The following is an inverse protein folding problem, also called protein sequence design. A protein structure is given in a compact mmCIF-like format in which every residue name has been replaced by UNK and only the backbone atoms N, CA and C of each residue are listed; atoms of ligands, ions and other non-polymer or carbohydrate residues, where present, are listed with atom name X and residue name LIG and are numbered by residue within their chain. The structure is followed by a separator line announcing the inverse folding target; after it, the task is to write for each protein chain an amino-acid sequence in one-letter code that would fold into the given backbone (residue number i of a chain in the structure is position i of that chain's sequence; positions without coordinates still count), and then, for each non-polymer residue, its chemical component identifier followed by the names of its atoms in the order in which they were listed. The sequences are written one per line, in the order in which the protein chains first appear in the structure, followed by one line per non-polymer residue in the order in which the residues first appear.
data_IF_044495718106
#
_entry.id   IF_044495718106
#
_cell.length_a   1.000
_cell.length_b   1.000
_cell.length_c   1.000
_cell.angle_alpha   90.00
_cell.angle_beta   90.00
_cell.angle_gamma   90.00
#
_symmetry.space_group_name_H-M   'P 1'
#
loop_
_entity.id
_entity.type
_entity.pdbx_description
1 polymer ?
#
# COMPACT_ATOMS: atom_id res chain seq x y z
N UNK A 1 16.67 -11.36 -10.42
CA UNK A 1 15.19 -10.43 -11.60
C UNK A 1 15.67 -9.85 -12.05
N UNK A 2 16.05 -9.36 -13.03
CA UNK A 2 16.82 -7.69 -13.81
C UNK A 2 15.41 -6.90 -14.35
N UNK A 3 15.50 -5.49 -13.57
CA UNK A 3 14.63 -4.89 -13.92
C UNK A 3 14.37 -4.39 -15.22
N UNK A 4 13.41 -4.31 -15.84
CA UNK A 4 12.87 -3.95 -17.20
C UNK A 4 11.88 -2.87 -17.28
N UNK A 5 12.36 -1.84 -17.64
CA UNK A 5 11.61 -0.43 -17.09
C UNK A 5 10.65 -0.53 -18.66
N UNK A 6 9.26 0.18 -17.97
CA UNK A 6 7.90 -0.47 -18.72
C UNK A 6 8.31 1.28 -19.82
N UNK A 7 7.80 0.13 -20.81
CA UNK A 7 7.63 0.77 -22.44
C UNK A 7 7.22 2.26 -22.67
N UNK A 8 8.08 3.05 -22.73
CA UNK A 8 7.89 4.74 -22.45
C UNK A 8 7.85 5.50 -21.29
N UNK A 9 8.99 4.48 -20.50
CA UNK A 9 9.35 5.27 -19.45
C UNK A 9 10.55 6.20 -20.08
N UNK A 10 11.21 7.47 -19.49
CA UNK A 10 12.00 7.75 -19.46
C UNK A 10 13.63 7.45 -19.91
N UNK A 11 13.78 6.08 -18.74
CA UNK A 11 14.62 4.89 -18.48
C UNK A 11 15.01 4.21 -19.69
N UNK A 12 13.38 3.74 -20.50
CA UNK A 12 14.19 3.08 -21.82
C UNK A 12 14.08 3.47 -23.13
N UNK A 13 14.75 4.93 -23.44
CA UNK A 13 14.45 5.89 -24.14
C UNK A 13 16.05 5.76 -24.35
N UNK A 14 17.00 4.97 -25.28
CA UNK A 14 18.27 4.98 -25.45
C UNK A 14 16.97 5.24 -27.17
N UNK A 15 17.84 6.82 -27.39
CA UNK A 15 18.06 6.98 -28.89
C UNK A 15 17.69 6.39 -30.06
N UNK A 16 16.14 7.31 -30.63
CA UNK A 16 16.05 7.14 -32.05
C UNK A 16 14.63 8.60 -32.08
N UNK A 17 15.36 9.54 -32.78
CA UNK A 17 14.27 10.82 -32.98
C UNK A 17 14.09 10.20 -34.83
N UNK A 18 12.99 10.21 -35.09
CA UNK A 18 12.38 10.23 -35.95
C UNK A 18 11.84 11.58 -36.61
N UNK A 19 12.18 12.29 -37.28
CA UNK A 19 11.46 13.67 -38.02
C UNK A 19 10.38 13.18 -38.87
N UNK A 20 9.23 13.63 -38.25
CA UNK A 20 8.31 14.13 -39.57
C UNK A 20 6.69 14.02 -39.21
N UNK A 21 6.71 15.61 -38.67
CA UNK A 21 5.08 16.19 -38.33
C UNK A 21 5.35 17.43 -38.13
N UNK A 22 5.44 18.34 -39.03
CA UNK A 22 4.93 19.91 -39.23
C UNK A 22 3.70 19.85 -38.74
N UNK A 23 3.35 20.15 -37.87
CA UNK A 23 2.05 20.79 -37.30
C UNK A 23 2.45 22.50 -36.95
N UNK A 24 2.36 23.19 -37.44
CA UNK A 24 2.80 24.69 -36.87
C UNK A 24 1.80 25.80 -36.54
N UNK A 25 1.54 24.57 -35.36
CA UNK A 25 0.60 25.58 -33.97
C UNK A 25 1.59 25.99 -32.93
N UNK A 26 2.23 27.18 -33.10
CA UNK A 26 3.07 28.17 -32.18
C UNK A 26 2.47 28.53 -31.27
N UNK A 27 1.31 28.12 -30.74
CA UNK A 27 0.45 28.71 -29.70
C UNK A 27 -0.15 27.90 -28.35
N UNK A 28 0.77 26.62 -28.68
CA UNK A 28 0.08 25.42 -27.74
C UNK A 28 0.50 26.32 -26.03
N UNK A 29 -0.40 26.48 -25.44
CA UNK A 29 -0.02 26.96 -23.78
C UNK A 29 0.84 25.92 -23.23
N UNK A 30 0.79 24.65 -23.54
CA UNK A 30 1.95 23.92 -23.20
C UNK A 30 3.07 24.12 -23.37
N UNK A 31 3.48 23.84 -24.73
CA UNK A 31 4.83 24.36 -25.05
C UNK A 31 5.05 25.63 -23.93
N UNK A 32 4.67 27.03 -24.71
CA UNK A 32 5.21 28.21 -23.99
C UNK A 32 5.45 27.73 -22.23
N UNK A 33 4.30 26.69 -21.64
CA UNK A 33 5.05 26.79 -20.16
C UNK A 33 6.08 26.04 -20.36
N UNK A 34 6.43 24.78 -20.84
CA UNK A 34 7.46 23.55 -20.58
C UNK A 34 8.86 24.59 -21.37
N UNK A 35 8.63 25.71 -22.64
CA UNK A 35 9.55 26.38 -22.89
C UNK A 35 10.96 26.77 -21.85
N UNK A 36 10.24 27.55 -20.57
CA UNK A 36 10.60 28.05 -19.35
C UNK A 36 10.85 26.81 -18.36
N UNK A 37 10.47 25.36 -18.15
CA UNK A 37 11.26 24.58 -17.29
C UNK A 37 12.41 24.19 -17.73
N UNK A 38 13.35 25.03 -17.20
CA UNK A 38 14.68 24.14 -16.88
C UNK A 38 14.72 22.55 -16.97
N UNK A 39 14.98 21.81 -18.06
CA UNK A 39 15.25 20.28 -18.06
C UNK A 39 16.16 20.09 -16.58
N UNK A 40 15.59 19.33 -15.90
CA UNK A 40 15.95 19.04 -14.85
C UNK A 40 17.09 17.72 -14.97
N UNK A 41 18.28 17.38 -14.83
CA UNK A 41 19.08 16.39 -15.05
C UNK A 41 18.23 15.56 -14.23
N UNK A 42 18.52 14.02 -14.85
CA UNK A 42 17.83 12.82 -13.58
C UNK A 42 18.92 12.85 -12.75
N UNK A 43 18.38 12.59 -11.56
CA UNK A 43 19.18 11.99 -10.53
C UNK A 43 19.81 10.87 -10.72
N UNK A 44 21.18 10.17 -10.56
CA UNK A 44 22.10 9.04 -10.46
C UNK A 44 21.23 8.18 -9.83
N UNK A 45 20.88 6.90 -10.67
CA UNK A 45 20.34 6.06 -9.79
C UNK A 45 21.33 5.40 -8.36
N UNK A 46 20.67 5.45 -7.17
CA UNK A 46 21.03 5.07 -5.86
C UNK A 46 21.22 3.16 -5.72
N UNK A 47 22.10 2.83 -5.93
CA UNK A 47 22.37 1.80 -5.37
C UNK A 47 22.34 1.37 -3.63
N UNK A 48 21.13 0.73 -3.23
CA UNK A 48 20.65 0.48 -2.27
C UNK A 48 21.27 -0.27 -1.13
N UNK A 49 22.15 -1.26 -1.80
CA UNK A 49 22.76 -2.30 -1.87
C UNK A 49 24.39 -1.49 -0.71
N UNK A 50 24.62 -0.89 -0.58
CA UNK A 50 26.21 -0.19 -0.36
C UNK A 50 25.74 0.62 0.84
N UNK A 51 24.24 1.14 1.13
CA UNK A 51 23.42 1.57 1.74
C UNK A 51 23.16 0.91 3.08
N UNK A 52 23.96 1.21 4.52
CA UNK A 52 23.60 0.91 5.45
C UNK A 52 22.44 1.32 6.54
N UNK A 53 21.45 1.49 5.94
CA UNK A 53 20.14 1.53 7.01
C UNK A 53 19.86 0.88 8.15
N UNK A 54 19.37 1.86 9.31
CA UNK A 54 19.01 1.00 10.39
C UNK A 54 17.70 0.29 10.28
N UNK A 55 18.05 -1.05 11.42
CA UNK A 55 16.93 -1.89 11.56
C UNK A 55 15.85 -1.10 11.83
N UNK A 56 14.59 -1.82 11.19
CA UNK A 56 13.15 -1.39 11.50
C UNK A 56 12.10 -2.01 11.88
N UNK A 57 10.95 -2.19 12.74
CA UNK A 57 10.10 -2.79 13.14
C UNK A 57 9.18 -2.84 11.42
N UNK A 58 8.89 -4.46 11.25
CA UNK A 58 7.62 -4.53 10.23
C UNK A 58 6.77 -4.94 10.69
N UNK A 59 6.62 -6.28 11.69
CA UNK A 59 5.35 -6.63 11.83
C UNK A 59 5.02 -6.64 13.17
N UNK A 60 4.21 -5.74 13.25
CA UNK A 60 3.09 -5.33 14.85
C UNK A 60 2.19 -6.31 14.41
N UNK A 61 1.48 -7.23 13.90
CA UNK A 61 0.30 -7.80 14.16
C UNK A 61 0.85 -8.79 15.35
N UNK A 62 -0.23 -9.21 16.38
CA UNK A 62 -0.78 -9.89 17.26
C UNK A 62 -1.90 -10.66 17.02
N UNK A 63 -2.47 -12.02 16.71
CA UNK A 63 -3.30 -12.80 16.31
C UNK A 63 -4.23 -12.26 17.22
N UNK A 64 -5.21 -11.92 17.41
CA UNK A 64 -6.35 -12.14 18.49
C UNK A 64 -6.78 -13.51 18.80
N UNK A 65 -6.88 -13.79 19.91
CA UNK A 65 -7.60 -15.24 20.30
C UNK A 65 -8.36 -15.44 19.42
N UNK A 66 -9.69 -15.09 19.91
CA UNK A 66 -10.88 -15.51 18.85
C UNK A 66 -10.63 -15.96 17.22
N UNK A 67 -9.45 -15.16 17.10
CA UNK A 67 -9.31 -15.09 15.48
C UNK A 67 -8.36 -16.75 15.07
N UNK A 68 -7.44 -17.08 15.85
CA UNK A 68 -6.18 -17.77 16.35
C UNK A 68 -7.06 -19.03 16.81
N UNK A 69 -8.42 -19.09 17.21
CA UNK A 69 -8.67 -20.88 17.84
C UNK A 69 -9.65 -20.50 16.93
N UNK A 70 -9.57 -20.35 15.56
CA UNK A 70 -10.58 -20.74 14.51
C UNK A 70 -10.21 -21.91 13.92
N UNK A 71 -11.10 -22.83 13.32
CA UNK A 71 -10.62 -23.90 12.37
C UNK A 71 -10.10 -23.76 10.70
N UNK A 72 -9.36 -24.92 10.36
CA UNK A 72 -9.58 -23.76 9.25
C UNK A 72 -10.84 -24.26 8.63
N UNK A 73 -11.91 -25.13 9.09
CA UNK A 73 -13.62 -24.84 8.52
C UNK A 73 -13.95 -23.50 8.81
N UNK A 74 -13.55 -23.07 9.73
CA UNK A 74 -14.46 -21.54 10.82
C UNK A 74 -13.58 -20.48 9.58
N UNK A 75 -12.48 -20.29 9.36
CA UNK A 75 -11.77 -19.30 8.64
C UNK A 75 -12.54 -19.67 7.37
N UNK A 76 -12.25 -20.96 6.48
CA UNK A 76 -13.30 -21.00 5.49
C UNK A 76 -14.59 -19.81 5.08
N UNK A 77 -15.40 -20.59 6.37
CA UNK A 77 -16.83 -20.10 6.61
C UNK A 77 -16.40 -18.52 6.82
N UNK A 78 -15.54 -18.08 7.51
CA UNK A 78 -15.64 -16.30 7.97
C UNK A 78 -15.31 -16.07 6.06
N UNK A 79 -14.29 -16.45 5.28
CA UNK A 79 -14.03 -16.02 4.08
C UNK A 79 -15.33 -15.75 2.88
N UNK A 80 -15.85 -17.04 3.15
CA UNK A 80 -17.35 -17.23 2.37
C UNK A 80 -17.78 -16.36 2.77
N UNK A 81 -18.75 -15.77 4.04
CA UNK A 81 -19.25 -15.12 4.61
C UNK A 81 -18.86 -13.33 3.87
N UNK A 82 -17.81 -13.57 3.85
CA UNK A 82 -17.33 -11.95 4.05
C UNK A 82 -17.18 -11.46 1.94
N UNK A 83 -17.09 -12.55 1.54
CA UNK A 83 -17.18 -13.29 -0.18
C UNK A 83 -15.78 -12.63 -0.25
N UNK A 84 -14.74 -12.91 0.29
CA UNK A 84 -13.14 -12.83 0.43
C UNK A 84 -12.31 -14.09 -0.52
N UNK A 85 -11.46 -14.06 -1.74
CA UNK A 85 -10.86 -15.05 -2.06
C UNK A 85 -9.35 -14.33 -1.57
N UNK A 86 -8.62 -15.47 -1.38
CA UNK A 86 -7.18 -14.82 -0.57
C UNK A 86 -6.21 -16.21 -0.69
N UNK A 87 -4.73 -15.76 -1.28
CA UNK A 87 -4.14 -16.76 -2.18
C UNK A 87 -2.68 -15.86 -1.65
N UNK A 88 -1.25 -16.57 -1.58
CA UNK A 88 0.25 -16.39 -1.11
C UNK A 88 0.24 -17.33 -0.09
N UNK A 89 1.64 -17.10 0.10
CA UNK A 89 1.81 -17.98 1.20
C UNK A 89 1.45 -17.85 2.70
N UNK A 90 0.98 -18.51 3.67
CA UNK A 90 -0.02 -19.05 4.93
C UNK A 90 -0.13 -16.88 5.07
N UNK A 91 -1.23 -16.71 4.39
CA UNK A 91 -1.99 -15.34 4.56
C UNK A 91 -2.29 -15.20 6.15
N UNK A 92 -2.49 -14.19 6.84
CA UNK A 92 -2.85 -14.05 7.79
C UNK A 92 -4.44 -13.85 7.93
N UNK A 93 -5.01 -14.88 8.83
CA UNK A 93 -6.78 -14.97 8.71
C UNK A 93 -7.32 -13.76 9.01
N UNK A 94 -8.62 -13.82 8.53
CA UNK A 94 -9.52 -12.38 8.26
C UNK A 94 -10.00 -11.96 9.66
N UNK A 95 -10.36 -10.84 9.84
CA UNK A 95 -11.01 -10.10 11.29
C UNK A 95 -12.60 -10.22 10.83
N UNK A 96 -13.28 -9.98 12.11
CA UNK A 96 -14.50 -9.58 11.93
C UNK A 96 -14.87 -8.36 12.94
N UNK A 97 -14.13 -8.06 13.23
CA UNK A 97 -13.69 -6.91 14.51
C UNK A 97 -12.95 -6.31 14.60
N UNK A 98 -12.64 -4.58 14.75
CA UNK A 98 -11.72 -3.75 14.62
C UNK A 98 -10.99 -4.67 16.42
N UNK A 99 -11.18 -4.61 17.45
CA UNK A 99 -10.83 -5.28 18.75
C UNK A 99 -9.82 -6.44 18.45
N UNK A 100 -10.07 -6.74 16.98
CA UNK A 100 -9.24 -8.19 16.65
C UNK A 100 -7.43 -7.30 16.02
N UNK A 101 -7.21 -6.38 15.89
CA UNK A 101 -6.24 -5.81 15.36
C UNK A 101 -5.20 -5.37 15.88
N UNK A 102 -5.57 -5.01 17.72
CA UNK A 102 -5.00 -5.16 18.58
C UNK A 102 -4.23 -3.61 18.24
N UNK A 103 -4.87 -2.63 17.82
CA UNK A 103 -4.51 -1.19 17.97
C UNK A 103 -4.83 -0.48 18.62
N UNK A 104 -4.17 0.69 19.38
CA UNK A 104 -3.49 1.47 20.30
C UNK A 104 -5.37 2.41 20.30
N UNK A 105 -5.76 2.10 21.52
CA UNK A 105 -7.06 2.82 22.10
C UNK A 105 -7.02 4.23 21.55
N UNK A 106 -5.90 5.20 21.05
CA UNK A 106 -6.40 5.85 20.54
C UNK A 106 -6.80 6.27 19.33
N UNK A 107 -5.73 5.24 17.95
CA UNK A 107 -6.46 5.08 16.80
C UNK A 107 -7.90 4.28 16.81
N UNK A 108 -8.56 3.46 17.68
CA UNK A 108 -9.51 2.90 17.86
C UNK A 108 -10.77 4.02 18.12
N UNK A 109 -10.53 4.78 19.04
CA UNK A 109 -11.19 5.47 19.47
C UNK A 109 -11.74 6.75 18.21
N UNK A 110 -10.81 6.93 17.39
CA UNK A 110 -10.76 7.71 15.98
C UNK A 110 -11.73 6.42 15.24
N UNK A 111 -11.15 6.15 14.92
CA UNK A 111 -11.85 5.01 13.98
C UNK A 111 -13.33 4.89 14.37
N UNK A 112 -13.76 5.24 15.47
CA UNK A 112 -15.20 4.24 16.41
C UNK A 112 -15.88 5.97 16.32
N UNK A 113 -15.15 7.22 16.17
CA UNK A 113 -15.43 8.92 16.33
C UNK A 113 -15.87 8.58 14.95
N UNK A 114 -15.23 8.30 14.12
CA UNK A 114 -15.36 8.69 12.63
C UNK A 114 -16.25 7.18 11.91
N UNK A 115 -17.19 6.82 12.89
CA UNK A 115 -18.50 6.08 12.41
C UNK A 115 -18.29 5.00 11.79
N UNK A 116 -16.79 4.20 11.67
CA UNK A 116 -16.84 2.79 11.66
C UNK A 116 -17.06 1.49 12.62
N UNK A 117 -18.16 0.91 12.33
CA UNK A 117 -18.62 0.06 13.18
C UNK A 117 -17.97 -1.21 13.40
N UNK A 118 -17.72 -1.78 12.09
CA UNK A 118 -17.20 -2.99 11.68
C UNK A 118 -16.32 -3.20 10.20
N UNK A 119 -15.30 -3.61 10.13
CA UNK A 119 -14.33 -3.77 9.21
C UNK A 119 -15.33 -4.16 7.76
N UNK A 120 -15.43 -3.47 7.08
CA UNK A 120 -15.29 -3.86 5.55
C UNK A 120 -14.31 -5.33 4.99
N UNK A 121 -15.04 -6.06 4.23
CA UNK A 121 -14.45 -7.33 3.91
C UNK A 121 -12.72 -7.20 2.95
N UNK A 122 -12.47 -5.98 2.51
CA UNK A 122 -11.52 -5.63 1.90
C UNK A 122 -10.52 -5.01 3.33
N UNK A 123 -11.00 -4.48 4.73
CA UNK A 123 -10.30 -4.54 5.50
C UNK A 123 -10.11 -4.97 6.36
N UNK A 124 -11.22 -6.41 6.44
CA UNK A 124 -10.92 -7.46 7.25
C UNK A 124 -9.64 -8.58 6.74
N UNK A 125 -9.10 -8.39 5.51
CA UNK A 125 -8.00 -9.38 4.97
C UNK A 125 -6.72 -8.17 5.33
N UNK A 126 -7.11 -7.11 4.40
CA UNK A 126 -6.13 -6.47 4.24
C UNK A 126 -5.45 -5.99 6.11
N UNK A 127 -5.60 -5.32 6.33
CA UNK A 127 -5.47 -4.71 7.75
C UNK A 127 -4.70 -5.43 8.37
N UNK A 128 -4.46 -6.89 8.48
CA UNK A 128 -3.68 -7.96 9.20
C UNK A 128 -2.59 -7.93 9.02
N UNK A 129 -2.92 -8.18 7.41
CA UNK A 129 -1.64 -8.57 6.47
C UNK A 129 -0.63 -7.28 6.51
N UNK A 130 -1.03 -6.08 6.57
CA UNK A 130 -0.28 -4.83 6.45
C UNK A 130 0.20 -4.55 7.61
N UNK A 131 -0.74 -4.81 8.84
CA UNK A 131 0.27 -4.69 10.28
C UNK A 131 1.02 -5.95 10.31
N UNK A 132 1.02 -7.25 9.92
CA UNK A 132 2.53 -7.85 9.79
C UNK A 132 3.44 -8.12 8.64
N UNK A 133 3.45 -6.75 8.63
CA UNK A 133 4.55 -6.23 7.59
C UNK A 133 4.88 -6.87 5.88
N UNK A 134 3.70 -7.04 5.74
CA UNK A 134 3.67 -8.17 4.29
C UNK A 134 3.21 -7.25 3.44
N UNK A 135 4.31 -7.48 2.39
CA UNK A 135 3.53 -6.54 0.68
C UNK A 135 2.01 -7.29 0.15
N UNK A 136 0.88 -6.91 0.01
CA UNK A 136 -0.19 -7.37 -0.80
C UNK A 136 -0.50 -6.52 -1.96
N UNK A 137 -1.73 -7.37 -2.71
CA UNK A 137 -2.70 -6.85 -3.22
C UNK A 137 -3.84 -6.77 -3.31
N UNK A 138 -4.50 -5.74 -3.02
CA UNK A 138 -6.25 -5.81 -2.27
C UNK A 138 -6.75 -5.18 -3.61
N UNK A 139 -7.67 -6.03 -4.18
CA UNK A 139 -8.78 -5.81 -5.63
C UNK A 139 -9.93 -6.05 -4.76
N UNK A 140 -10.54 -4.48 -4.55
CA UNK A 140 -12.01 -4.54 -4.41
C UNK A 140 -12.37 -3.20 -5.13
N UNK A 141 -14.02 -3.25 -5.01
CA UNK A 141 -14.81 -1.66 -6.07
C UNK A 141 -14.74 -0.64 -5.42
N UNK A 142 -14.92 0.62 -5.81
CA UNK A 142 -14.30 2.04 -5.30
C UNK A 142 -15.59 1.85 -4.37
N UNK A 143 -15.66 2.82 -3.17
CA UNK A 143 -16.37 2.38 -1.56
C UNK A 143 -16.03 1.45 -0.81
N UNK A 144 -15.45 0.86 -1.16
CA UNK A 144 -14.85 -0.66 -0.04
C UNK A 144 -14.36 -0.51 1.21
N UNK A 145 -13.85 1.03 1.50
CA UNK A 145 -12.58 0.81 2.58
C UNK A 145 -11.27 0.67 2.16
N UNK A 146 -10.94 0.81 0.99
CA UNK A 146 -9.32 0.49 0.49
C UNK A 146 -8.11 1.45 1.41
N UNK A 147 -8.54 3.08 1.44
CA UNK A 147 -8.08 3.69 1.84
C UNK A 147 -7.41 3.60 3.49
N UNK A 148 -8.48 3.35 4.08
CA UNK A 148 -8.88 3.14 5.94
C UNK A 148 -7.75 2.00 5.86
N UNK A 149 -8.15 0.78 4.88
CA UNK A 149 -7.49 -0.67 5.16
C UNK A 149 -5.83 -0.10 4.51
N UNK A 150 -5.16 0.86 4.01
CA UNK A 150 -3.96 0.89 4.26
C UNK A 150 -3.44 1.94 4.90
N UNK A 151 -4.36 2.95 5.61
CA UNK A 151 -3.93 4.38 6.40
C UNK A 151 -3.57 3.60 7.60
N UNK A 152 -4.87 2.59 8.42
CA UNK A 152 -4.49 2.85 9.74
C UNK A 152 -2.79 1.64 9.85
N UNK A 153 -2.93 0.82 9.29
CA UNK A 153 -1.67 -0.01 9.08
C UNK A 153 -0.15 1.08 8.76
N UNK A 154 -0.27 2.13 8.16
CA UNK A 154 0.25 3.34 8.04
C UNK A 154 0.76 3.94 9.22
N UNK A 155 -0.34 4.31 9.76
CA UNK A 155 -0.17 5.19 11.12
C UNK A 155 0.75 4.39 12.07
N UNK A 156 0.44 3.08 12.70
CA UNK A 156 0.66 2.28 13.48
C UNK A 156 2.22 2.19 13.00
N UNK A 157 3.08 1.79 11.97
CA UNK A 157 3.99 1.44 11.46
C UNK A 157 4.68 2.99 11.71
N UNK A 158 4.32 4.27 11.33
CA UNK A 158 4.93 5.54 11.18
C UNK A 158 5.16 5.93 12.87
N UNK A 159 4.51 5.12 13.94
CA UNK A 159 4.02 5.37 15.76
C UNK A 159 5.31 4.70 16.10
N UNK A 160 5.30 3.95 15.35
CA UNK A 160 6.39 2.75 16.36
C UNK A 160 8.23 2.50 15.90
N UNK A 161 8.09 3.41 14.39
CA UNK A 161 9.53 4.24 14.12
C UNK A 161 10.17 4.57 15.40
N UNK A 162 11.69 4.20 15.52
CA UNK A 162 12.61 4.95 16.44
C UNK A 162 12.58 6.23 16.13
N UNK A 163 12.39 7.06 15.38
CA UNK A 163 12.20 8.59 15.01
C UNK A 163 11.16 9.21 16.17
N UNK A 164 9.85 8.48 16.63
CA UNK A 164 8.53 8.78 16.98
C UNK A 164 8.40 8.43 18.33
N UNK A 165 8.90 7.25 18.79
CA UNK A 165 8.98 6.95 19.80
C UNK A 165 9.33 8.13 21.23
N UNK A 166 8.75 8.96 21.49
CA UNK A 166 8.92 10.03 22.60
C UNK A 166 7.77 9.34 24.17
#
# INVERSE_FOLDING_TARGET
MEYQPAPGSPAAAGHAVNEDSQSDDSDDPLEKFMAGVEAIDPLPPIDHSVIKYPPFTKNFYVEHPDISQLSTVGVADLLGKLGLRVSGPSPPRPVCSFAHLGMDEPLMEAIRKAGYTQPTPIQAQAVPVALSGRDLIGIAKTGSGKTAAFLWPMIVHIMDQVYMSI
#
